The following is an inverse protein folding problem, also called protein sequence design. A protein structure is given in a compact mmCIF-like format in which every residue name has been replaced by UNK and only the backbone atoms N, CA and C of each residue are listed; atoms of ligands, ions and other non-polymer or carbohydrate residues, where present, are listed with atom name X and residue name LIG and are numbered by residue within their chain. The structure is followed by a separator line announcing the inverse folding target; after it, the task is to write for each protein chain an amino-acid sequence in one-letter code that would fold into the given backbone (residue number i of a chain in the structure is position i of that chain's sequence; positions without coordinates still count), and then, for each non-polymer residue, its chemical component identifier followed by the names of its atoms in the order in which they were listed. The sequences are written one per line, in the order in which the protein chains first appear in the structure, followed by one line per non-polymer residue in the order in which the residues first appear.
data_IF_679776451379
#
_entry.id   IF_679776451379
#
_cell.length_a   1.000
_cell.length_b   1.000
_cell.length_c   1.000
_cell.angle_alpha   90.00
_cell.angle_beta   90.00
_cell.angle_gamma   90.00
#
_symmetry.space_group_name_H-M   'P 1'
#
loop_
_entity.id
_entity.type
_entity.pdbx_description
1 polymer ?
#
# COMPACT_ATOMS: atom_id res chain seq x y z
N UNK A 1 42.03 -13.10 3.90
CA UNK A 1 40.56 -12.51 4.73
C UNK A 1 40.89 -11.20 4.05
N UNK A 2 40.15 -10.80 2.96
CA UNK A 2 40.32 -9.35 2.78
C UNK A 2 39.47 -8.46 3.12
N UNK A 3 39.95 -7.36 3.68
CA UNK A 3 39.20 -5.94 4.65
C UNK A 3 38.69 -5.69 3.06
N UNK A 4 37.35 -5.24 3.06
CA UNK A 4 36.79 -4.51 2.03
C UNK A 4 37.05 -3.12 2.26
N UNK A 5 37.93 -2.16 2.29
CA UNK A 5 37.59 -0.65 2.24
C UNK A 5 36.17 -0.32 1.80
N UNK A 6 35.89 0.63 2.88
CA UNK A 6 34.51 1.26 2.54
C UNK A 6 34.77 2.54 2.45
N UNK A 7 35.02 2.54 1.07
CA UNK A 7 34.90 4.65 0.30
C UNK A 7 33.73 4.69 1.16
N UNK A 8 33.45 6.44 1.65
CA UNK A 8 32.69 7.26 1.69
C UNK A 8 32.43 7.82 0.39
N UNK A 9 31.08 8.07 0.13
CA UNK A 9 30.58 8.62 -1.21
C UNK A 9 31.55 10.19 -1.42
N UNK A 10 32.02 10.68 -2.48
CA UNK A 10 32.37 12.16 -2.43
C UNK A 10 31.38 13.27 -2.52
N UNK A 11 31.52 14.46 -1.86
CA UNK A 11 30.40 15.14 -2.13
C UNK A 11 29.57 15.50 -3.11
N UNK A 12 29.17 15.45 -4.31
CA UNK A 12 28.68 15.26 -5.50
C UNK A 12 27.72 13.86 -5.63
N UNK A 13 27.89 12.87 -4.92
CA UNK A 13 27.04 11.74 -4.80
C UNK A 13 26.61 11.90 -3.18
N UNK A 14 26.96 12.41 -2.79
CA UNK A 14 26.33 12.86 -1.24
C UNK A 14 24.79 13.70 -1.59
N UNK A 15 25.06 14.64 -2.20
CA UNK A 15 24.17 15.41 -3.11
C UNK A 15 23.27 15.04 -3.91
N UNK A 16 23.80 14.16 -4.71
CA UNK A 16 22.85 12.64 -5.88
C UNK A 16 21.79 12.73 -4.74
N UNK A 17 22.15 11.73 -3.64
CA UNK A 17 21.76 10.56 -2.65
C UNK A 17 21.03 11.58 -2.01
N UNK A 18 21.34 12.42 -1.52
CA UNK A 18 20.20 13.49 -0.91
C UNK A 18 18.88 13.82 -1.44
N UNK A 19 19.43 14.52 -3.07
CA UNK A 19 17.76 14.79 -3.86
C UNK A 19 17.14 13.63 -4.53
N UNK A 20 17.83 12.21 -4.34
CA UNK A 20 17.37 10.97 -4.44
C UNK A 20 15.99 10.51 -3.56
N UNK A 21 16.84 10.98 -2.10
CA UNK A 21 15.86 10.99 -1.65
C UNK A 21 14.66 11.43 -1.28
N UNK A 22 14.50 12.98 -1.59
CA UNK A 22 13.33 13.56 -1.95
C UNK A 22 12.52 12.82 -2.77
N UNK A 23 12.84 12.44 -3.98
CA UNK A 23 11.85 11.73 -4.72
C UNK A 23 10.60 10.75 -3.83
N UNK A 24 9.69 11.33 -4.03
CA UNK A 24 8.42 10.32 -3.74
C UNK A 24 8.63 8.20 -4.24
N UNK A 25 9.06 7.45 -3.41
CA UNK A 25 8.74 6.37 -3.98
C UNK A 25 7.83 5.99 -4.66
N UNK A 26 7.57 5.44 -5.39
CA UNK A 26 6.59 4.77 -6.98
C UNK A 26 6.68 3.48 -5.86
N UNK A 27 5.28 3.31 -5.47
CA UNK A 27 5.07 2.21 -4.86
C UNK A 27 4.34 1.48 -6.33
N UNK A 28 5.15 0.42 -6.66
CA UNK A 28 4.20 -0.44 -7.77
C UNK A 28 3.79 -0.78 -7.53
N UNK A 29 1.78 -0.44 -6.85
CA UNK A 29 0.57 -1.35 -6.79
C UNK A 29 0.46 -2.19 -7.65
N UNK A 30 0.74 -3.23 -7.80
CA UNK A 30 0.45 -4.32 -8.19
C UNK A 30 -0.65 -4.83 -8.09
N UNK A 31 -1.81 -4.27 -7.38
CA UNK A 31 -3.34 -4.56 -7.76
C UNK A 31 -3.93 -3.78 -8.88
N UNK A 32 -4.39 -5.11 -9.74
CA UNK A 32 -5.54 -4.95 -10.31
C UNK A 32 -6.52 -3.89 -9.85
N UNK A 33 -6.31 -2.71 -10.70
CA UNK A 33 -7.85 -1.62 -10.12
C UNK A 33 -8.92 -2.18 -10.48
N UNK A 34 -9.70 -2.80 -10.12
CA UNK A 34 -10.55 -3.49 -10.14
C UNK A 34 -11.72 -2.91 -11.29
N UNK A 35 -11.67 -2.79 -12.42
CA UNK A 35 -12.63 -2.01 -13.04
C UNK A 35 -13.98 -2.19 -12.98
N UNK A 36 -14.21 -3.02 -12.43
CA UNK A 36 -15.74 -2.96 -11.38
C UNK A 36 -15.77 -3.15 -9.78
N UNK A 37 -16.25 -1.88 -9.52
CA UNK A 37 -16.20 -1.83 -7.67
C UNK A 37 -17.53 -2.13 -7.17
N UNK A 38 -18.33 -2.45 -8.25
CA UNK A 38 -19.28 -2.40 -7.86
C UNK A 38 -20.09 -3.78 -6.49
N UNK A 39 -19.12 -4.68 -7.08
CA UNK A 39 -19.18 -6.36 -6.18
C UNK A 39 -18.09 -6.54 -5.45
N UNK A 40 -18.23 -6.43 -4.19
CA UNK A 40 -17.61 -6.12 -2.97
C UNK A 40 -17.83 -7.55 -1.79
N UNK A 41 -17.06 -8.48 -1.22
CA UNK A 41 -17.57 -9.34 -0.43
C UNK A 41 -16.13 -9.00 1.11
N UNK A 42 -17.34 -8.87 1.54
CA UNK A 42 -16.71 -8.12 2.94
C UNK A 42 -16.56 -9.34 4.32
N UNK A 43 -15.11 -9.66 4.35
CA UNK A 43 -14.54 -10.65 5.54
C UNK A 43 -14.40 -9.98 6.34
N UNK A 44 -15.08 -10.66 7.57
CA UNK A 44 -14.63 -10.16 9.08
C UNK A 44 -15.49 -9.15 9.53
N UNK A 45 -16.00 -8.83 11.22
CA UNK A 45 -16.99 -8.47 11.01
C UNK A 45 -16.68 -6.82 11.47
N UNK A 46 -15.29 -6.40 11.67
CA UNK A 46 -14.78 -5.32 11.87
C UNK A 46 -14.51 -4.40 10.62
N UNK A 47 -14.40 -5.61 9.34
CA UNK A 47 -14.17 -4.68 7.62
C UNK A 47 -15.84 -4.32 7.52
N UNK A 48 -16.26 -5.68 8.10
CA UNK A 48 -18.13 -4.98 7.72
C UNK A 48 -18.64 -3.82 8.56
N UNK A 49 -18.47 -3.48 9.60
CA UNK A 49 -18.45 -2.51 10.81
C UNK A 49 -18.45 -1.12 9.52
N UNK A 50 -17.04 -1.07 9.44
CA UNK A 50 -16.24 0.34 8.32
C UNK A 50 -16.99 0.59 7.42
N UNK A 51 -17.36 -0.80 6.77
CA UNK A 51 -18.11 -0.59 5.44
C UNK A 51 -19.58 0.14 5.56
N UNK A 52 -19.98 -0.11 6.46
CA UNK A 52 -21.55 0.33 6.98
C UNK A 52 -20.98 1.95 7.07
N UNK A 53 -20.09 2.09 8.52
CA UNK A 53 -20.01 3.18 9.37
C UNK A 53 -19.38 4.34 8.18
N UNK A 54 -18.66 4.17 6.90
CA UNK A 54 -18.78 4.72 5.57
C UNK A 54 -19.94 5.06 4.62
N UNK A 55 -20.70 4.48 4.77
CA UNK A 55 -21.93 4.42 3.46
C UNK A 55 -22.03 3.90 2.47
N UNK A 56 -20.94 2.36 2.34
CA UNK A 56 -20.78 2.06 1.43
C UNK A 56 -21.47 0.70 0.95
N UNK A 57 -21.66 -0.09 2.05
CA UNK A 57 -22.66 -0.99 1.89
C UNK A 57 -23.58 -1.49 0.53
N UNK A 58 -23.86 -0.79 -0.26
CA UNK A 58 -24.57 -0.69 -1.50
C UNK A 58 -23.67 -1.44 -2.96
N UNK A 59 -22.44 -1.37 -2.50
CA UNK A 59 -21.29 -2.09 -3.15
C UNK A 59 -21.08 -3.16 -2.45
N UNK A 60 -21.86 -4.11 -1.44
CA UNK A 60 -21.71 -5.48 -0.72
C UNK A 60 -22.42 -6.07 -1.33
N UNK A 61 -21.74 -7.26 -2.63
CA UNK A 61 -22.69 -8.79 -2.83
C UNK A 61 -23.09 -9.34 -1.99
N UNK A 62 -21.59 -9.77 -0.96
CA UNK A 62 -22.56 -10.52 0.00
C UNK A 62 -20.87 -9.91 1.69
N UNK A 63 -21.60 -10.61 2.62
CA UNK A 63 -20.83 -10.45 4.18
C UNK A 63 -20.47 -12.10 4.42
N UNK A 64 -19.20 -11.87 5.50
CA UNK A 64 -19.37 -13.05 6.44
C UNK A 64 -19.87 -13.45 7.18
N UNK A 65 -20.63 -14.94 7.24
CA UNK A 65 -21.92 -14.85 8.12
C UNK A 65 -21.78 -14.72 9.31
N UNK A 66 -20.33 -14.68 9.60
CA UNK A 66 -20.29 -14.82 11.46
C UNK A 66 -20.01 -12.85 11.73
N UNK A 67 -20.31 -11.96 10.90
CA UNK A 67 -20.55 -10.79 10.92
C UNK A 67 -21.58 -10.09 11.71
N UNK A 68 -22.06 -9.38 12.74
CA UNK A 68 -23.21 -9.22 13.46
C UNK A 68 -23.69 -8.01 13.34
#
# INVERSE_FOLDING_TARGET
MALVSRSAPGPAAAVFLAFAALMPAQAAEGIATFADRSRIVAIGGSITEIVYALGEQDRLVARDSTSR
#
